data_IF_481877641891
#
_entry.id   IF_481877641891
#
_cell.length_a   1.000
_cell.length_b   1.000
_cell.length_c   1.000
_cell.angle_alpha   90.00
_cell.angle_beta   90.00
_cell.angle_gamma   90.00
#
_symmetry.space_group_name_H-M   'P 1'
#
loop_
_entity.id
_entity.type
_entity.pdbx_description
1 polymer ?
#
# COMPACT_ATOMS: atom_id res chain seq x y z
N UNK A 1 4.87 -12.22 -16.72
CA UNK A 1 4.35 -11.47 -17.83
C UNK A 1 5.25 -9.67 -17.04
N UNK A 2 6.03 -9.08 -17.23
CA UNK A 2 6.44 -8.19 -16.82
C UNK A 2 6.67 -7.08 -17.05
N UNK A 3 5.48 -6.20 -16.95
CA UNK A 3 4.55 -5.14 -17.98
C UNK A 3 5.53 -3.68 -17.02
N UNK A 4 7.04 -3.77 -17.91
CA UNK A 4 7.58 -2.19 -17.62
C UNK A 4 7.15 -0.80 -17.83
N UNK A 5 6.09 -0.57 -17.06
CA UNK A 5 5.42 1.16 -17.00
C UNK A 5 6.94 1.72 -17.18
N UNK A 6 7.27 2.58 -17.73
CA UNK A 6 8.46 3.54 -17.91
C UNK A 6 7.98 5.28 -17.87
N UNK A 7 8.84 5.52 -17.12
CA UNK A 7 8.53 7.20 -17.04
C UNK A 7 8.15 7.89 -18.06
N UNK A 8 8.16 7.33 -19.26
CA UNK A 8 8.16 8.13 -20.85
C UNK A 8 6.25 7.41 -21.69
N UNK A 9 6.37 6.40 -20.34
CA UNK A 9 4.75 5.94 -20.51
C UNK A 9 3.75 7.03 -20.05
N UNK A 10 3.82 6.99 -18.42
CA UNK A 10 3.51 8.38 -17.26
C UNK A 10 3.21 9.65 -18.57
N UNK A 11 4.50 10.17 -18.92
CA UNK A 11 4.86 11.53 -19.54
C UNK A 11 3.60 11.54 -21.20
N UNK A 12 3.49 10.59 -21.49
CA UNK A 12 2.51 10.67 -22.68
C UNK A 12 1.36 10.05 -22.37
N UNK A 13 0.50 9.73 -21.18
CA UNK A 13 -0.53 9.77 -20.51
C UNK A 13 -1.02 11.45 -19.90
N UNK A 14 -0.47 11.95 -19.85
CA UNK A 14 0.16 13.05 -19.10
C UNK A 14 -0.19 14.06 -20.11
N UNK A 15 0.83 14.14 -21.44
CA UNK A 15 0.20 15.08 -22.52
C UNK A 15 -0.78 14.63 -23.28
N UNK A 16 -1.71 13.63 -23.39
CA UNK A 16 -2.99 13.19 -23.97
C UNK A 16 -3.90 13.15 -23.05
N UNK A 17 -3.67 14.10 -21.30
CA UNK A 17 -4.61 14.53 -20.59
C UNK A 17 -4.87 15.57 -20.80
N UNK A 18 -3.69 16.73 -20.81
CA UNK A 18 -3.29 18.00 -21.54
C UNK A 18 -4.42 18.36 -22.91
N UNK A 19 -4.41 17.32 -23.45
CA UNK A 19 -4.73 17.92 -25.05
C UNK A 19 -6.27 17.26 -25.31
N UNK A 20 -6.56 16.96 -23.98
CA UNK A 20 -8.15 16.54 -23.51
C UNK A 20 -8.92 17.92 -22.91
N UNK A 21 -8.26 18.61 -22.44
CA UNK A 21 -8.64 19.88 -21.85
C UNK A 21 -8.34 20.97 -22.19
N UNK A 22 -9.31 20.89 -23.66
CA UNK A 22 -9.14 22.24 -24.41
C UNK A 22 -10.47 22.74 -23.86
N UNK A 23 -10.49 23.99 -23.30
CA UNK A 23 -12.21 24.26 -23.21
C UNK A 23 -13.01 24.14 -24.50
N UNK A 24 -13.91 23.67 -24.61
CA UNK A 24 -14.93 23.76 -25.36
C UNK A 24 -15.65 24.58 -24.95
N UNK A 25 -15.75 25.54 -25.94
CA UNK A 25 -16.52 26.69 -25.21
C UNK A 25 -17.76 25.76 -26.19
N UNK A 26 -18.74 26.07 -24.78
CA UNK A 26 -20.13 25.23 -24.30
C UNK A 26 -20.67 26.06 -24.86
N UNK A 27 -21.04 26.14 -26.41
CA UNK A 27 -22.04 26.41 -27.32
C UNK A 27 -23.35 26.74 -26.56
N UNK A 28 -24.10 27.92 -25.98
CA UNK A 28 -25.13 28.15 -25.21
C UNK A 28 -25.90 27.95 -26.22
N UNK A 29 -26.84 27.30 -26.58
CA UNK A 29 -28.02 27.33 -27.75
C UNK A 29 -28.64 28.65 -27.74
N UNK A 30 -28.36 29.56 -28.81
CA UNK A 30 -28.59 31.02 -28.79
C UNK A 30 -30.20 30.65 -29.76
N UNK A 31 -31.14 31.27 -29.12
CA UNK A 31 -32.52 31.77 -29.54
C UNK A 31 -33.64 30.92 -29.73
N UNK A 32 -34.55 31.47 -28.24
CA UNK A 32 -35.80 31.19 -27.91
C UNK A 32 -36.33 32.67 -27.79
N UNK A 33 -37.29 32.75 -28.52
CA UNK A 33 -37.85 34.25 -28.82
C UNK A 33 -38.47 35.05 -27.41
N UNK A 34 -38.13 36.00 -27.11
CA UNK A 34 -38.92 37.02 -26.07
C UNK A 34 -40.17 36.70 -26.18
N UNK A 35 -40.66 35.97 -25.17
CA UNK A 35 -42.11 35.92 -24.63
C UNK A 35 -42.03 37.16 -23.46
N UNK A 36 -42.11 38.44 -23.52
CA UNK A 36 -42.75 39.18 -21.81
C UNK A 36 -43.41 38.38 -21.50
N UNK A 37 -43.26 38.00 -20.02
CA UNK A 37 -44.53 38.08 -18.76
C UNK A 37 -43.65 38.09 -17.57
N UNK A 38 -44.72 38.99 -16.98
CA UNK A 38 -44.44 39.67 -15.65
C UNK A 38 -44.33 38.93 -14.98
N UNK A 39 -43.48 39.78 -14.20
CA UNK A 39 -43.02 39.25 -12.71
C UNK A 39 -44.82 38.86 -11.53
N UNK A 40 -44.21 37.67 -10.90
CA UNK A 40 -44.51 37.33 -9.32
C UNK A 40 -44.47 36.44 -9.40
N UNK A 41 -43.86 35.70 -7.94
CA UNK A 41 -44.17 34.46 -7.29
C UNK A 41 -43.87 33.53 -7.78
N UNK A 42 -42.61 32.84 -7.41
CA UNK A 42 -42.64 30.75 -7.24
C UNK A 42 -41.32 30.53 -6.92
N UNK A 43 -40.60 31.32 -6.49
CA UNK A 43 -38.70 30.44 -6.12
C UNK A 43 -39.26 29.70 -4.17
N UNK A 44 -40.03 28.82 -4.69
CA UNK A 44 -40.03 27.76 -3.69
C UNK A 44 -38.69 26.88 -4.46
N UNK A 45 -37.72 26.76 -3.45
CA UNK A 45 -36.62 26.02 -3.70
C UNK A 45 -36.28 24.49 -4.05
N UNK A 46 -36.05 24.33 -5.19
CA UNK A 46 -35.30 22.86 -6.02
C UNK A 46 -33.92 22.90 -4.82
N UNK A 47 -33.51 22.53 -3.98
CA UNK A 47 -32.23 21.95 -4.08
C UNK A 47 -30.91 22.76 -3.89
N UNK A 48 -30.75 24.07 -3.24
CA UNK A 48 -29.91 24.59 -2.86
C UNK A 48 -29.04 23.62 -1.57
N UNK A 49 -27.99 23.63 -1.70
CA UNK A 49 -26.94 22.52 -1.29
C UNK A 49 -26.57 23.25 0.20
N UNK A 50 -27.46 22.68 1.18
CA UNK A 50 -27.09 23.21 2.66
C UNK A 50 -25.74 22.47 3.50
N UNK A 51 -24.90 23.52 4.33
CA UNK A 51 -24.06 23.10 5.37
C UNK A 51 -24.58 22.59 6.05
N UNK A 52 -23.80 21.71 6.99
CA UNK A 52 -24.30 21.09 8.67
C UNK A 52 -25.06 22.04 9.56
N UNK A 53 -25.09 23.29 9.01
CA UNK A 53 -25.75 24.52 10.09
C UNK A 53 -27.30 24.59 9.64
N UNK A 54 -27.21 24.59 7.92
CA UNK A 54 -28.58 24.86 7.62
C UNK A 54 -28.57 25.88 6.27
N UNK A 55 -27.60 26.45 6.40
CA UNK A 55 -27.01 27.86 5.61
C UNK A 55 -26.77 27.16 3.88
N UNK A 56 -27.42 28.10 2.75
CA UNK A 56 -26.90 27.74 1.95
C UNK A 56 -25.30 27.59 0.87
N UNK A 57 -24.66 26.46 1.38
CA UNK A 57 -23.60 25.44 -0.09
C UNK A 57 -23.18 26.36 -1.16
N UNK A 58 -22.37 27.57 -0.77
CA UNK A 58 -22.14 28.23 -2.28
C UNK A 58 -20.78 26.82 -3.26
N UNK A 59 -21.52 26.46 -4.01
CA UNK A 59 -21.16 25.70 -5.32
C UNK A 59 -20.09 26.60 -5.85
N UNK A 60 -18.99 26.44 -6.19
CA UNK A 60 -17.67 26.94 -6.87
C UNK A 60 -17.90 27.18 -8.24
N UNK A 61 -19.29 26.79 -8.93
CA UNK A 61 -19.24 26.90 -10.28
C UNK A 61 -20.19 28.24 -10.91
N UNK A 62 -21.02 28.87 -9.63
CA UNK A 62 -22.00 30.05 -10.18
C UNK A 62 -21.63 31.39 -10.43
N UNK A 63 -20.56 31.19 -11.43
CA UNK A 63 -20.08 32.81 -11.93
C UNK A 63 -21.60 33.82 -12.17
N UNK A 64 -22.28 34.51 -11.52
CA UNK A 64 -23.26 35.03 -11.63
C UNK A 64 -22.76 36.08 -12.64
N UNK A 65 -23.29 35.58 -13.73
CA UNK A 65 -22.84 36.36 -15.21
C UNK A 65 -24.04 38.21 -15.58
N UNK A 66 -24.88 38.11 -13.96
CA UNK A 66 -25.16 39.63 -14.15
C UNK A 66 -25.23 39.61 -12.33
N UNK A 67 -24.74 40.78 -12.24
CA UNK A 67 -24.05 41.27 -10.57
C UNK A 67 -25.09 40.87 -9.69
N UNK A 68 -24.78 40.32 -8.53
CA UNK A 68 -25.49 40.32 -7.12
C UNK A 68 -25.79 41.39 -6.93
N UNK A 69 -27.43 41.34 -6.69
CA UNK A 69 -27.64 42.88 -6.33
C UNK A 69 -27.37 42.95 -4.36
N UNK A 70 -27.03 44.17 -3.97
CA UNK A 70 -26.68 44.76 -2.85
C UNK A 70 -27.44 44.88 -2.09
N UNK A 71 -27.24 44.06 -0.81
CA UNK A 71 -27.96 43.79 0.11
C UNK A 71 -29.86 42.83 0.36
N UNK A 72 -28.62 41.60 1.03
CA UNK A 72 -29.67 41.26 2.60
C UNK A 72 -28.91 39.99 3.40
N UNK A 73 -27.49 40.34 4.28
CA UNK A 73 -26.96 39.28 4.92
C UNK A 73 -26.15 39.91 5.43
N UNK A 74 -26.20 40.13 6.49
CA UNK A 74 -25.40 40.81 7.48
C UNK A 74 -24.25 40.36 8.38
N UNK A 75 -22.93 40.05 7.73
CA UNK A 75 -21.73 39.43 7.79
C UNK A 75 -20.58 39.79 7.79
N UNK A 76 -20.23 40.87 8.41
CA UNK A 76 -18.65 41.54 8.21
C UNK A 76 -18.35 41.48 6.81
N UNK A 77 -19.22 41.94 5.82
CA UNK A 77 -18.57 41.95 4.22
C UNK A 77 -17.77 43.65 3.71
N UNK A 78 -16.26 43.20 3.83
CA UNK A 78 -15.98 44.66 2.44
C UNK A 78 -17.04 45.47 2.15
N UNK A 79 -16.34 46.66 2.45
CA UNK A 79 -16.92 48.28 2.07
C UNK A 79 -16.48 48.12 0.72
N UNK A 80 -17.37 47.84 -0.08
CA UNK A 80 -17.11 48.21 -2.07
C UNK A 80 -16.98 49.61 -2.30
N UNK A 81 -16.86 50.99 -1.83
CA UNK A 81 -16.56 52.25 -1.98
C UNK A 81 -15.22 52.53 -1.37
N UNK A 82 -14.94 51.36 -0.82
CA UNK A 82 -12.84 51.98 -0.84
C UNK A 82 -11.98 51.35 -2.57
N UNK A 83 -12.49 52.64 -3.11
CA UNK A 83 -11.88 52.40 -4.41
C UNK A 83 -10.15 52.59 -4.36
N UNK A 84 -9.65 51.67 -3.49
CA UNK A 84 -8.47 51.33 -3.28
C UNK A 84 -8.81 49.94 -2.10
N UNK A 85 -9.13 49.01 -2.36
CA UNK A 85 -9.20 48.08 -1.22
C UNK A 85 -9.24 46.72 -2.39
N UNK A 86 -8.34 46.19 -3.01
CA UNK A 86 -8.45 44.70 -3.44
C UNK A 86 -9.42 44.37 -2.42
N UNK A 87 -10.68 43.77 -2.61
CA UNK A 87 -11.21 42.50 -2.35
C UNK A 87 -10.54 41.42 -2.42
N UNK A 88 -9.89 40.89 -1.32
CA UNK A 88 -9.12 39.71 -1.22
C UNK A 88 -9.73 38.45 -1.58
N UNK A 89 -11.31 38.32 -1.09
CA UNK A 89 -12.14 36.87 -0.87
C UNK A 89 -12.59 36.49 -2.30
N UNK A 90 -11.91 36.49 -2.64
CA UNK A 90 -11.87 35.64 -4.13
C UNK A 90 -11.11 34.02 -3.95
N UNK A 91 -10.74 33.71 -2.89
CA UNK A 91 -9.95 32.09 -2.70
C UNK A 91 -11.35 31.13 -2.89
N UNK A 92 -11.36 30.98 -3.64
CA UNK A 92 -12.03 29.41 -4.37
C UNK A 92 -11.59 28.14 -3.21
N UNK A 93 -11.65 28.38 -1.93
CA UNK A 93 -11.74 27.47 -1.20
C UNK A 93 -13.22 26.36 -1.41
N UNK A 94 -13.31 25.41 -2.02
CA UNK A 94 -14.47 24.87 -1.98
C UNK A 94 -13.65 23.40 -1.36
N UNK A 95 -14.18 22.65 -1.42
CA UNK A 95 -14.34 20.93 -0.99
C UNK A 95 -13.59 20.35 -2.31
N UNK A 96 -12.21 19.35 -1.39
CA UNK A 96 -11.68 18.55 -2.44
C UNK A 96 -12.62 17.82 -3.54
N UNK A 97 -12.42 17.73 -4.70
CA UNK A 97 -13.30 16.68 -6.11
C UNK A 97 -12.20 16.81 -7.06
N UNK A 98 -12.49 15.31 -7.82
CA UNK A 98 -11.21 14.83 -8.64
C UNK A 98 -12.66 13.46 -9.01
N UNK A 99 -12.94 13.35 -10.56
CA UNK A 99 -13.37 12.07 -11.31
C UNK A 99 -12.90 11.09 -11.53
N UNK A 100 -11.45 11.12 -11.67
CA UNK A 100 -10.67 10.24 -11.88
C UNK A 100 -8.84 10.73 -11.63
N UNK A 101 -8.21 9.85 -10.58
CA UNK A 101 -6.82 10.01 -10.24
C UNK A 101 -5.82 8.48 -10.66
N UNK A 102 -4.79 9.08 -11.44
CA UNK A 102 -3.77 8.08 -11.53
C UNK A 102 -2.45 8.70 -10.83
N UNK A 103 -2.08 7.46 -9.70
CA UNK A 103 -0.52 7.85 -9.02
C UNK A 103 0.43 6.70 -8.82
N UNK A 104 1.30 7.20 -9.35
CA UNK A 104 2.84 6.22 -8.74
C UNK A 104 2.36 6.36 -7.34
N UNK A 105 2.87 4.84 -6.70
CA UNK A 105 2.77 4.51 -5.44
C UNK A 105 4.28 3.92 -4.91
N UNK A 106 4.98 4.09 -3.84
CA UNK A 106 6.65 3.68 -3.48
C UNK A 106 6.39 3.39 -2.35
N UNK A 107 6.56 1.79 -2.20
CA UNK A 107 6.31 1.42 -0.82
C UNK A 107 7.56 0.40 -0.34
N UNK A 108 8.23 0.36 0.87
CA UNK A 108 9.19 -0.05 1.61
C UNK A 108 8.03 -1.00 2.72
N UNK A 109 8.86 -2.21 2.54
CA UNK A 109 8.57 -2.68 4.00
C UNK A 109 9.59 -2.58 5.05
N UNK A 110 9.03 -2.42 6.30
CA UNK A 110 10.15 -2.16 7.19
C UNK A 110 10.56 -3.40 7.94
N UNK A 111 9.59 -4.21 8.15
CA UNK A 111 10.22 -5.56 8.65
C UNK A 111 9.25 -6.57 7.45
N UNK A 112 9.94 -8.07 7.51
CA UNK A 112 9.52 -9.38 6.77
C UNK A 112 8.81 -10.40 8.22
N UNK A 113 9.11 -9.85 9.22
CA UNK A 113 9.08 -11.16 10.32
C UNK A 113 8.58 -10.22 11.81
N UNK A 114 8.02 -10.71 12.53
CA UNK A 114 8.01 -10.80 14.28
C UNK A 114 9.73 -11.11 14.62
N UNK A 115 10.51 -12.04 13.96
CA UNK A 115 11.29 -12.55 14.98
C UNK A 115 12.62 -12.48 13.85
N UNK A 116 13.93 -12.23 14.42
CA UNK A 116 15.07 -12.37 13.79
C UNK A 116 15.66 -13.44 13.71
N UNK A 117 15.49 -14.40 12.97
CA UNK A 117 15.94 -15.91 12.87
C UNK A 117 17.55 -16.40 12.22
N UNK A 118 18.72 -16.06 13.12
CA UNK A 118 19.74 -16.44 12.38
C UNK A 118 20.08 -17.91 11.61
N UNK A 119 19.89 -17.55 10.34
CA UNK A 119 19.89 -18.19 9.26
C UNK A 119 21.67 -19.14 8.87
N UNK A 120 22.86 -18.55 8.90
CA UNK A 120 24.11 -19.15 9.12
C UNK A 120 25.15 -18.70 9.86
N UNK A 121 25.95 -19.70 10.17
CA UNK A 121 26.83 -18.72 11.28
C UNK A 121 28.51 -19.43 10.95
N UNK A 122 29.37 -19.10 10.70
CA UNK A 122 30.59 -19.53 10.46
C UNK A 122 31.47 -19.89 11.44
N UNK A 123 31.82 -21.40 11.59
CA UNK A 123 32.03 -22.42 12.61
C UNK A 123 31.36 -22.58 13.37
N UNK A 124 31.24 -23.70 13.86
CA UNK A 124 30.14 -24.48 15.00
C UNK A 124 30.00 -23.23 16.40
N UNK A 125 28.95 -22.90 16.64
CA UNK A 125 28.30 -22.80 17.57
C UNK A 125 28.74 -23.94 19.38
N UNK A 126 28.99 -23.33 20.36
CA UNK A 126 28.87 -21.29 20.50
C UNK A 126 30.41 -20.44 20.38
N UNK A 127 31.05 -21.13 19.60
CA UNK A 127 31.99 -20.44 19.06
C UNK A 127 32.16 -20.14 17.90
N UNK A 128 30.82 -20.42 16.92
CA UNK A 128 30.60 -19.54 15.65
C UNK A 128 30.29 -18.06 15.86
N UNK A 129 30.60 -17.45 14.42
CA UNK A 129 29.66 -15.88 14.42
C UNK A 129 28.59 -16.45 13.37
N UNK A 130 27.46 -15.41 13.93
CA UNK A 130 26.48 -15.41 12.93
C UNK A 130 26.85 -14.25 11.86
N UNK A 131 26.54 -14.95 10.37
CA UNK A 131 26.82 -14.45 9.08
C UNK A 131 25.78 -14.09 8.32
N UNK A 132 24.45 -14.71 8.70
CA UNK A 132 23.52 -14.54 7.96
C UNK A 132 22.03 -14.44 8.89
N UNK A 133 21.33 -13.18 8.85
CA UNK A 133 20.25 -13.31 9.68
C UNK A 133 18.84 -12.48 8.28
N UNK A 134 18.16 -13.17 9.17
CA UNK A 134 16.73 -12.56 8.06
C UNK A 134 16.72 -10.65 8.44
N UNK A 135 17.39 -10.22 9.25
CA UNK A 135 17.70 -8.69 9.19
C UNK A 135 18.29 -8.11 8.12
N UNK A 136 18.95 -9.05 7.41
CA UNK A 136 20.22 -8.74 6.64
C UNK A 136 19.23 -8.98 5.32
N UNK A 137 18.12 -8.87 4.95
CA UNK A 137 17.26 -8.86 3.78
C UNK A 137 16.82 -7.58 3.69
N UNK A 138 17.61 -6.50 3.24
CA UNK A 138 17.70 -5.26 2.68
C UNK A 138 16.10 -5.22 1.91
N UNK A 139 15.46 -3.98 1.94
CA UNK A 139 14.09 -3.62 1.53
C UNK A 139 14.63 -2.26 0.75
N UNK A 140 14.50 -2.53 -0.76
CA UNK A 140 14.20 -1.47 -1.15
C UNK A 140 13.11 -0.74 -1.94
N UNK A 141 12.31 0.56 -2.06
CA UNK A 141 11.45 1.21 -2.47
C UNK A 141 10.98 0.34 -3.64
N UNK A 142 9.94 -0.12 -3.68
CA UNK A 142 9.50 -0.53 -4.66
C UNK A 142 8.29 -0.13 -5.45
N UNK A 143 8.49 0.23 -6.60
CA UNK A 143 7.12 0.94 -7.91
C UNK A 143 6.08 -0.07 -7.65
N UNK A 144 5.04 0.94 -7.50
CA UNK A 144 3.46 0.40 -8.11
C UNK A 144 2.23 1.27 -8.43
N UNK A 145 1.46 1.19 -8.73
CA UNK A 145 0.24 2.09 -9.28
C UNK A 145 -1.07 2.20 -8.44
N UNK A 146 -1.57 3.38 -8.56
CA UNK A 146 -3.09 3.41 -8.00
C UNK A 146 -4.24 4.30 -8.71
N UNK A 147 -4.88 3.46 -9.15
CA UNK A 147 -5.86 4.03 -9.97
C UNK A 147 -7.06 4.45 -9.27
N UNK A 148 -7.92 6.03 -9.35
CA UNK A 148 -8.90 5.63 -8.02
C UNK A 148 -9.86 6.74 -8.87
N UNK A 149 -11.40 6.23 -8.92
CA UNK A 149 -12.96 6.37 -9.70
C UNK A 149 -13.33 7.10 -8.58
N UNK A 150 -13.92 8.16 -9.46
CA UNK A 150 -15.08 8.55 -8.54
C UNK A 150 -16.28 8.61 -9.38
N UNK A 151 -17.62 8.66 -8.61
CA UNK A 151 -19.14 8.73 -9.06
C UNK A 151 -19.98 8.87 -7.93
N UNK A 152 -20.63 10.37 -8.21
CA UNK A 152 -21.88 11.03 -7.41
C UNK A 152 -23.21 10.42 -7.46
N UNK A 153 -23.25 10.44 -6.91
CA UNK A 153 -25.20 9.48 -6.38
C UNK A 153 -25.44 10.56 -5.89
N UNK A 154 -25.27 11.29 -4.83
CA UNK A 154 -26.35 12.32 -4.09
C UNK A 154 -25.48 13.99 -3.70
N UNK A 155 -26.05 14.84 -3.17
CA UNK A 155 -25.48 15.90 -2.65
C UNK A 155 -24.12 15.42 -2.14
N UNK A 156 -23.05 15.70 -2.01
CA UNK A 156 -21.99 15.68 -0.85
C UNK A 156 -22.11 14.19 -0.66
N UNK A 157 -22.26 13.03 -1.69
CA UNK A 157 -22.41 11.71 -1.45
C UNK A 157 -22.10 10.82 -2.34
N UNK A 158 -20.89 9.95 -2.47
CA UNK A 158 -20.09 9.68 -3.59
C UNK A 158 -19.80 8.14 -3.35
N UNK A 159 -19.77 7.79 -4.44
CA UNK A 159 -18.78 5.96 -4.38
C UNK A 159 -17.25 6.49 -4.83
N UNK A 160 -16.61 5.35 -4.46
CA UNK A 160 -15.17 5.70 -4.94
C UNK A 160 -14.81 4.59 -5.01
N UNK A 161 -13.70 3.85 -6.11
CA UNK A 161 -13.35 3.12 -6.48
C UNK A 161 -12.01 3.00 -6.47
N UNK A 162 -11.13 2.14 -6.14
CA UNK A 162 -9.48 2.10 -5.89
C UNK A 162 -9.45 0.83 -6.21
N UNK A 163 -7.95 1.17 -7.35
CA UNK A 163 -7.18 0.13 -7.30
C UNK A 163 -5.27 -0.01 -6.60
N UNK A 164 -4.82 -0.34 -5.93
CA UNK A 164 -3.58 -0.28 -6.04
C UNK A 164 -2.82 -1.72 -6.42
N UNK A 165 -1.47 -1.99 -6.62
CA UNK A 165 -1.07 -2.76 -7.15
C UNK A 165 0.37 -2.98 -8.11
N UNK A 166 0.86 -3.98 -8.25
CA UNK A 166 1.93 -4.28 -8.69
C UNK A 166 3.32 -3.48 -8.27
N UNK A 167 2.95 -4.00 -6.29
CA UNK A 167 3.87 -4.07 -5.45
C UNK A 167 5.25 -5.38 -6.08
N UNK A 168 6.08 -5.74 -6.17
CA UNK A 168 7.17 -6.85 -5.87
C UNK A 168 8.44 -6.40 -5.09
N UNK A 169 7.74 -6.50 -3.79
CA UNK A 169 9.10 -5.77 -3.13
C UNK A 169 10.00 -7.06 -2.49
N UNK A 170 11.28 -7.02 -3.03
CA UNK A 170 12.26 -8.15 -2.65
C UNK A 170 13.66 -7.75 -2.12
N UNK A 171 14.21 -8.45 -1.33
CA UNK A 171 15.24 -8.40 -0.77
C UNK A 171 16.08 -9.82 -0.60
N UNK A 172 17.24 -9.77 -0.48
CA UNK A 172 18.54 -11.23 -0.85
C UNK A 172 19.68 -11.02 0.42
N UNK A 173 19.90 -11.66 0.74
CA UNK A 173 20.92 -11.42 1.72
C UNK A 173 22.17 -13.01 1.08
N UNK A 174 23.58 -13.06 1.07
CA UNK A 174 23.97 -14.04 0.58
C UNK A 174 25.30 -13.97 1.16
N UNK A 175 25.87 -14.78 2.25
CA UNK A 175 27.56 -15.14 2.20
C UNK A 175 28.21 -16.41 2.12
N UNK A 176 29.33 -15.93 1.48
CA UNK A 176 30.60 -17.15 1.31
C UNK A 176 31.55 -17.11 2.13
N UNK A 177 31.41 -18.53 2.37
CA UNK A 177 32.94 -18.62 3.44
C UNK A 177 34.41 -18.06 2.74
N UNK A 178 35.10 -17.43 3.62
CA UNK A 178 36.33 -16.57 3.21
C UNK A 178 37.58 -17.52 2.99
N UNK A 179 37.20 -19.00 3.79
CA UNK A 179 38.26 -19.87 4.14
C UNK A 179 38.06 -21.69 3.95
N UNK A 180 37.28 -21.73 2.99
CA UNK A 180 36.50 -23.02 2.80
C UNK A 180 37.54 -23.86 3.03
N UNK A 181 37.03 -25.47 3.37
CA UNK A 181 38.34 -26.17 3.40
C UNK A 181 38.23 -26.85 1.97
N UNK A 182 37.66 -26.91 1.50
CA UNK A 182 37.78 -27.48 -0.03
C UNK A 182 36.37 -26.56 -1.02
N UNK A 183 36.26 -26.09 -2.13
CA UNK A 183 35.24 -25.90 -3.08
C UNK A 183 33.80 -26.57 -2.71
N UNK A 184 34.10 -27.25 -2.07
CA UNK A 184 32.79 -28.12 -1.68
C UNK A 184 33.14 -28.70 -0.46
N UNK A 185 32.89 -28.28 0.56
CA UNK A 185 33.28 -27.95 2.36
C UNK A 185 33.71 -26.97 2.58
N UNK A 186 32.93 -26.07 3.50
CA UNK A 186 33.16 -24.88 3.55
C UNK A 186 32.90 -25.17 5.23
N UNK A 187 32.73 -23.78 5.72
CA UNK A 187 32.42 -23.68 7.24
C UNK A 187 31.14 -23.23 7.70
N UNK A 188 30.38 -22.46 7.20
CA UNK A 188 29.58 -22.52 7.34
C UNK A 188 28.18 -23.33 7.97
N UNK A 189 27.16 -23.31 8.52
CA UNK A 189 26.41 -23.79 9.60
C UNK A 189 25.28 -23.46 9.76
N UNK A 190 24.12 -24.12 9.29
CA UNK A 190 22.66 -23.40 9.33
C UNK A 190 21.99 -24.36 10.45
N UNK A 191 20.87 -23.32 10.88
CA UNK A 191 19.96 -23.51 11.92
C UNK A 191 19.31 -25.19 11.79
N UNK A 192 19.68 -25.72 10.38
CA UNK A 192 18.58 -27.04 10.56
C UNK A 192 19.80 -28.04 11.50
N UNK A 193 20.96 -27.47 11.56
CA UNK A 193 22.30 -28.95 12.29
C UNK A 193 22.34 -28.22 13.58
N UNK A 194 21.58 -27.34 14.17
CA UNK A 194 21.55 -26.69 15.32
C UNK A 194 22.84 -25.89 15.25
N UNK A 195 23.30 -25.40 14.35
CA UNK A 195 24.77 -24.01 13.90
C UNK A 195 25.65 -25.08 14.31
N UNK A 196 25.63 -26.54 13.66
CA UNK A 196 26.69 -27.67 13.87
C UNK A 196 26.97 -28.24 15.27
N UNK A 197 25.84 -27.84 16.24
CA UNK A 197 25.73 -28.79 17.45
C UNK A 197 24.65 -30.21 16.97
N UNK A 198 23.86 -30.13 16.14
CA UNK A 198 23.25 -31.56 15.66
C UNK A 198 23.25 -32.12 14.28
N UNK A 199 23.49 -33.20 14.18
CA UNK A 199 23.67 -34.18 15.18
C UNK A 199 25.16 -34.38 15.15
N UNK A 200 25.90 -33.56 16.19
CA UNK A 200 27.10 -34.06 16.70
C UNK A 200 26.56 -34.97 17.90
N UNK A 201 27.24 -36.17 17.72
CA UNK A 201 27.25 -37.24 18.39
C UNK A 201 26.10 -38.33 18.43
N UNK A 202 24.77 -38.53 16.97
CA UNK A 202 24.33 -39.46 16.34
C UNK A 202 25.21 -40.75 16.07
N UNK A 203 25.20 -41.95 17.00
CA UNK A 203 26.19 -43.09 16.97
C UNK A 203 26.12 -43.62 15.42
N UNK A 204 26.52 -43.47 14.59
CA UNK A 204 26.74 -44.10 13.44
C UNK A 204 26.56 -43.30 12.36
N UNK A 205 26.31 -42.09 12.22
CA UNK A 205 26.32 -41.01 11.20
C UNK A 205 27.63 -40.25 10.79
N UNK A 206 28.29 -40.69 9.90
CA UNK A 206 28.88 -39.65 9.56
C UNK A 206 29.24 -38.28 9.22
N UNK A 207 29.68 -37.45 9.54
CA UNK A 207 29.63 -36.01 9.36
C UNK A 207 29.41 -35.29 8.00
N UNK A 208 30.26 -36.50 6.87
CA UNK A 208 29.99 -35.92 5.59
C UNK A 208 28.95 -36.28 5.49
N UNK A 209 27.46 -36.84 5.73
CA UNK A 209 26.24 -36.98 5.03
C UNK A 209 25.30 -35.54 5.17
N UNK A 210 25.75 -34.39 5.70
CA UNK A 210 24.84 -33.58 5.80
C UNK A 210 26.00 -32.22 5.29
N UNK A 211 26.66 -32.41 4.22
CA UNK A 211 27.50 -31.24 3.68
C UNK A 211 26.89 -29.84 3.25
N UNK A 212 25.61 -30.04 2.78
CA UNK A 212 24.84 -29.20 2.47
C UNK A 212 24.42 -28.36 3.67
N UNK A 213 24.07 -28.58 4.80
CA UNK A 213 23.48 -27.87 5.87
C UNK A 213 24.35 -27.54 7.11
N UNK A 214 25.34 -28.63 7.13
CA UNK A 214 26.77 -28.33 7.77
C UNK A 214 27.71 -28.52 6.96
N UNK A 215 28.67 -27.51 7.15
CA UNK A 215 29.66 -26.99 6.14
C UNK A 215 29.61 -26.67 4.77
N UNK A 216 28.45 -26.02 4.97
CA UNK A 216 28.49 -25.08 3.31
C UNK A 216 29.47 -24.04 3.19
N UNK A 217 29.81 -24.17 2.11
CA UNK A 217 30.58 -23.04 1.70
C UNK A 217 29.69 -21.47 0.86
N UNK A 218 28.51 -21.66 0.74
CA UNK A 218 27.84 -20.61 0.58
C UNK A 218 26.23 -20.66 1.44
N UNK A 219 25.91 -19.53 1.71
CA UNK A 219 24.21 -20.03 2.16
C UNK A 219 24.13 -17.91 1.95
N UNK A 220 22.55 -18.25 0.90
CA UNK A 220 21.83 -17.47 0.45
C UNK A 220 20.48 -17.47 0.64
N UNK A 221 19.87 -16.21 1.29
CA UNK A 221 17.95 -16.14 1.54
C UNK A 221 17.97 -14.97 0.39
N UNK A 222 16.53 -14.64 0.13
CA UNK A 222 15.37 -13.84 -0.90
C UNK A 222 14.48 -14.36 0.01
N UNK A 223 13.72 -13.06 -0.21
CA UNK A 223 12.57 -12.53 0.16
C UNK A 223 11.89 -11.87 -0.95
N UNK A 224 10.37 -12.14 -1.53
CA UNK A 224 9.74 -11.34 -2.59
C UNK A 224 8.31 -10.89 -2.00
N UNK A 225 8.07 -10.39 -2.03
CA UNK A 225 6.59 -9.64 -1.50
C UNK A 225 5.19 -9.04 -2.63
N UNK A 226 4.34 -9.86 -2.82
CA UNK A 226 3.73 -8.73 -3.43
C UNK A 226 2.41 -8.61 -2.45
N UNK A 227 2.09 -7.52 -3.36
CA UNK A 227 0.96 -6.56 -2.50
C UNK A 227 -0.19 -5.71 -3.47
N UNK A 228 -1.61 -6.58 -3.49
CA UNK A 228 -2.46 -5.76 -4.11
C UNK A 228 -3.75 -5.46 -3.54
N UNK A 229 -4.40 -4.80 -4.06
CA UNK A 229 -5.72 -4.28 -2.77
C UNK A 229 -6.55 -3.68 -3.80
N UNK A 230 -7.99 -3.88 -3.89
CA UNK A 230 -8.91 -3.04 -4.37
C UNK A 230 -10.20 -2.86 -3.17
N UNK A 231 -10.12 -1.78 -3.46
CA UNK A 231 -10.91 -0.74 -2.44
C UNK A 231 -12.46 -0.47 -3.35
N UNK A 232 -13.69 -0.81 -2.39
CA UNK A 232 -15.41 0.30 -2.98
C UNK A 232 -15.08 1.13 -1.96
N UNK A 233 -15.76 2.06 -1.42
CA UNK A 233 -15.68 3.36 -0.62
C UNK A 233 -17.10 4.15 -0.80
N UNK A 234 -18.45 4.44 0.07
CA UNK A 234 -19.27 5.46 -0.04
C UNK A 234 -18.44 6.45 1.01
N UNK A 235 -18.32 7.93 0.71
CA UNK A 235 -17.78 9.30 0.96
C UNK A 235 -18.80 10.14 1.28
N UNK A 236 -18.96 10.36 2.22
CA UNK A 236 -20.04 11.75 2.54
C UNK A 236 -18.95 12.94 3.18
N UNK A 237 -19.08 14.27 2.51
CA UNK A 237 -18.48 15.48 2.78
C UNK A 237 -19.09 16.12 3.77
N UNK A 238 -18.18 16.58 4.90
CA UNK A 238 -18.86 17.69 5.34
C UNK A 238 -17.64 18.63 5.39
N UNK A 239 -18.59 20.01 5.72
CA UNK A 239 -17.43 21.58 5.63
C UNK A 239 -17.41 21.88 6.93
N UNK A 240 -16.21 22.64 6.84
CA UNK A 240 -15.77 23.08 8.89
C UNK A 240 -16.15 24.27 8.73
N UNK A 241 -16.64 25.05 9.94
CA UNK A 241 -17.43 26.64 9.94
C UNK A 241 -15.95 27.38 9.26
N UNK A 242 -14.81 27.16 8.51
CA UNK A 242 -13.99 27.77 7.68
C UNK A 242 -14.23 26.93 6.33
N UNK A 243 -14.00 27.63 4.93
CA UNK A 243 -14.89 27.03 3.71
C UNK A 243 -13.55 26.25 3.75
N UNK A 244 -12.19 26.90 4.35
CA UNK A 244 -11.04 26.14 3.90
C UNK A 244 -10.67 24.94 4.57
N UNK A 245 -11.81 24.65 5.37
CA UNK A 245 -11.66 23.23 6.16
C UNK A 245 -13.05 22.39 5.44
N UNK A 246 -12.32 21.43 4.96
CA UNK A 246 -13.27 20.40 4.35
C UNK A 246 -12.64 19.20 5.13
N UNK A 247 -13.39 17.97 4.38
CA UNK A 247 -13.71 16.52 4.84
C UNK A 247 -14.44 15.54 4.31
N UNK A 248 -14.38 14.16 4.59
CA UNK A 248 -15.11 13.40 4.28
C UNK A 248 -14.93 12.35 5.32
N UNK A 249 -16.13 11.88 5.65
CA UNK A 249 -16.50 10.74 5.93
C UNK A 249 -16.70 9.08 5.61
N UNK A 250 -15.75 8.29 5.21
CA UNK A 250 -15.65 7.29 4.64
C UNK A 250 -16.41 5.76 4.84
N UNK A 251 -17.15 4.77 4.63
CA UNK A 251 -17.20 3.70 4.75
C UNK A 251 -17.47 3.00 3.22
N UNK A 252 -16.09 1.43 3.41
CA UNK A 252 -16.22 0.76 2.46
C UNK A 252 -16.09 -0.42 2.67
N UNK A 253 -15.55 -1.17 1.60
CA UNK A 253 -15.32 -2.84 1.46
C UNK A 253 -14.08 -2.75 0.42
N UNK A 254 -13.07 -3.55 1.16
CA UNK A 254 -11.59 -3.70 0.63
C UNK A 254 -11.43 -4.83 0.76
N UNK A 255 -10.95 -5.40 -0.60
CA UNK A 255 -10.02 -7.03 -0.25
C UNK A 255 -8.74 -6.46 -0.57
N UNK A 256 -7.84 -7.25 -0.10
CA UNK A 256 -6.00 -7.23 0.02
C UNK A 256 -5.51 -8.65 -0.04
N UNK A 257 -4.71 -8.61 -1.14
CA UNK A 257 -3.91 -10.07 -0.84
C UNK A 257 -2.26 -9.67 -0.43
N UNK A 258 -2.14 -9.69 0.06
CA UNK A 258 -0.26 -10.17 0.77
C UNK A 258 0.06 -11.90 0.05
N UNK A 259 1.34 -11.56 -0.48
CA UNK A 259 1.85 -12.71 -0.86
C UNK A 259 3.16 -13.03 -0.64
N UNK A 260 4.28 -13.67 0.70
CA UNK A 260 5.08 -13.53 0.82
C UNK A 260 6.01 -15.14 0.13
N UNK A 261 6.97 -14.81 -0.48
CA UNK A 261 8.01 -16.08 -1.00
C UNK A 261 9.54 -15.56 -0.32
N UNK A 262 9.59 -16.85 0.68
CA UNK A 262 10.72 -17.00 1.31
C UNK A 262 11.42 -17.64 0.91
N UNK A 263 12.76 -17.42 0.46
CA UNK A 263 13.90 -18.85 0.12
C UNK A 263 15.08 -18.92 0.94
N UNK A 264 15.70 -20.05 1.22
CA UNK A 264 16.79 -19.81 2.13
C UNK A 264 17.46 -21.61 1.38
N UNK A 265 18.82 -21.07 1.04
CA UNK A 265 19.57 -21.96 -0.22
C UNK A 265 21.11 -21.98 0.61
N UNK A 266 21.86 -23.07 0.40
CA UNK A 266 22.98 -23.69 1.16
C UNK A 266 23.74 -24.50 0.29
N UNK A 267 25.08 -24.25 -0.18
CA UNK A 267 25.88 -24.92 -1.15
C UNK A 267 26.92 -25.54 -0.44
N UNK A 268 26.94 -26.99 -0.63
CA UNK A 268 28.34 -27.91 -0.16
C UNK A 268 28.55 -28.67 -1.50
N UNK A 269 28.87 -29.85 -1.39
CA UNK A 269 29.15 -31.00 -2.16
C UNK A 269 27.71 -31.16 -2.64
N UNK A 270 26.47 -30.96 -2.15
CA UNK A 270 25.57 -30.57 -2.39
C UNK A 270 24.39 -29.32 -2.47
N UNK A 271 23.00 -29.09 -2.65
CA UNK A 271 22.41 -28.15 -2.03
C UNK A 271 21.12 -28.65 -1.06
N UNK A 272 20.81 -27.45 -0.08
CA UNK A 272 19.78 -27.60 0.24
C UNK A 272 18.93 -26.33 -0.13
N UNK A 273 17.65 -26.88 -0.26
CA UNK A 273 16.66 -25.51 -0.49
C UNK A 273 15.38 -25.52 0.10
N UNK A 274 14.92 -24.73 0.98
CA UNK A 274 13.89 -24.20 1.54
C UNK A 274 13.20 -22.92 1.59
N UNK A 275 11.74 -23.12 0.68
CA UNK A 275 11.03 -22.31 -0.23
C UNK A 275 9.47 -22.31 0.82
N UNK A 276 9.24 -21.55 1.09
CA UNK A 276 8.13 -21.31 1.87
C UNK A 276 7.44 -20.09 1.18
N UNK A 277 6.12 -20.28 1.03
CA UNK A 277 5.29 -19.23 0.65
C UNK A 277 3.66 -19.16 1.71
N UNK A 278 3.92 -17.85 1.21
CA UNK A 278 2.68 -17.42 2.97
C UNK A 278 1.67 -16.80 1.46
N UNK A 279 0.56 -16.84 1.89
CA UNK A 279 -0.66 -15.92 1.28
C UNK A 279 -1.44 -15.74 2.01
N UNK A 280 -1.82 -14.24 2.17
CA UNK A 280 -3.03 -13.45 3.11
C UNK A 280 -4.35 -13.04 2.21
N UNK A 281 -5.18 -13.43 1.79
CA UNK A 281 -6.67 -12.91 1.16
C UNK A 281 -7.69 -12.15 1.94
N UNK A 282 -7.39 -11.00 2.34
CA UNK A 282 -8.02 -10.45 3.50
C UNK A 282 -9.52 -9.58 2.69
N UNK A 283 -10.26 -10.03 3.24
CA UNK A 283 -11.85 -9.43 2.46
C UNK A 283 -12.38 -8.55 4.11
N UNK A 284 -12.84 -7.40 3.79
CA UNK A 284 -13.33 -6.81 5.06
C UNK A 284 -14.33 -5.51 4.96
N UNK A 285 -14.61 -5.15 5.82
CA UNK A 285 -15.29 -3.31 5.77
C UNK A 285 -14.13 -2.43 6.59
N UNK A 286 -14.38 -1.28 5.94
CA UNK A 286 -13.10 -0.15 6.37
C UNK A 286 -14.04 1.47 6.98
N UNK A 287 -13.62 1.62 7.97
CA UNK A 287 -13.94 3.68 8.21
C UNK A 287 -12.82 4.01 8.28
N UNK A 288 -13.27 4.83 8.01
CA UNK A 288 -12.24 6.18 8.13
C UNK A 288 -12.76 7.60 7.87
N UNK A 289 -11.99 8.65 7.46
CA UNK A 289 -11.93 10.14 7.52
C UNK A 289 -10.67 10.64 7.32
N UNK A 290 -11.31 11.79 6.09
CA UNK A 290 -10.32 12.56 5.72
C UNK A 290 -10.70 14.04 6.15
N UNK A 291 -9.55 14.84 6.14
CA UNK A 291 -9.22 16.22 6.64
C UNK A 291 -8.59 17.00 5.51
N UNK A 292 -8.95 18.29 4.73
CA UNK A 292 -8.53 18.71 3.65
C UNK A 292 -8.56 20.50 4.77
N UNK A 293 -7.04 20.84 4.04
CA UNK A 293 -6.90 22.14 4.56
C UNK A 293 -6.19 22.79 3.11
N UNK A 294 -7.29 23.83 2.50
CA UNK A 294 -6.76 24.93 1.83
C UNK A 294 -5.58 25.76 2.45
N UNK A 295 -4.84 25.84 1.50
CA UNK A 295 -4.01 26.79 2.06
C UNK A 295 -3.94 28.28 1.24
N UNK A 296 -3.85 28.40 0.03
CA UNK A 296 -4.28 29.39 -0.89
C UNK A 296 -5.26 28.34 -2.21
N UNK A 297 -5.60 29.05 -3.16
CA UNK A 297 -6.52 29.01 -4.57
C UNK A 297 -5.68 28.28 -5.19
N UNK A 298 -5.99 27.41 -5.16
CA UNK A 298 -5.15 25.65 -5.94
C UNK A 298 -4.21 24.90 -5.28
N UNK A 299 -3.89 25.36 -3.96
CA UNK A 299 -2.95 24.13 -3.31
C UNK A 299 -3.98 23.89 -1.96
N UNK A 300 -4.11 22.69 -1.60
CA UNK A 300 -4.56 22.45 -0.40
C UNK A 300 -3.79 20.79 -0.01
N UNK A 301 -4.06 20.68 1.36
CA UNK A 301 -3.04 19.68 2.01
C UNK A 301 -4.08 18.89 2.60
N UNK A 302 -4.34 17.30 2.69
CA UNK A 302 -5.38 16.43 3.16
C UNK A 302 -4.47 15.53 4.19
N UNK A 303 -5.27 15.05 5.10
CA UNK A 303 -4.61 14.02 5.99
C UNK A 303 -5.87 13.00 6.18
N UNK A 304 -5.57 11.46 5.66
CA UNK A 304 -6.48 10.67 5.36
C UNK A 304 -6.34 9.88 6.24
N UNK A 305 -7.28 8.86 7.02
CA UNK A 305 -6.71 8.27 7.84
C UNK A 305 -8.15 7.05 7.63
N UNK A 306 -8.06 5.51 7.87
CA UNK A 306 -8.78 4.01 7.62
C UNK A 306 -8.41 3.41 8.87
N UNK A 307 -9.27 2.55 9.09
CA UNK A 307 -9.04 1.30 9.65
C UNK A 307 -10.29 0.50 9.36
N UNK A 308 -9.87 -1.08 9.59
CA UNK A 308 -10.50 -1.92 9.07
C UNK A 308 -10.74 -3.21 9.65
N UNK A 309 -11.43 -4.32 9.67
CA UNK A 309 -11.60 -5.80 10.15
C UNK A 309 -11.91 -6.33 8.97
N UNK A 310 -11.28 -7.49 8.61
CA UNK A 310 -10.69 -8.24 7.93
C UNK A 310 -11.16 -10.27 7.96
N UNK A 311 -11.69 -10.41 7.38
CA UNK A 311 -11.60 -12.16 7.42
C UNK A 311 -10.29 -12.30 6.51
N UNK A 312 -9.12 -12.52 6.88
CA UNK A 312 -8.41 -13.74 6.06
C UNK A 312 -8.24 -14.84 6.21
N UNK A 313 -7.89 -15.46 4.81
CA UNK A 313 -7.92 -16.78 4.68
C UNK A 313 -6.77 -16.86 4.26
N UNK A 314 -5.73 -17.87 5.11
CA UNK A 314 -4.45 -18.06 4.97
C UNK A 314 -3.94 -19.23 4.30
N UNK A 315 -2.97 -19.60 3.68
CA UNK A 315 -2.40 -20.39 2.84
C UNK A 315 -0.98 -20.21 3.09
N UNK A 316 -0.17 -21.29 4.10
CA UNK A 316 1.40 -21.36 4.14
C UNK A 316 1.70 -22.99 3.03
N UNK A 317 2.70 -22.77 2.33
CA UNK A 317 3.42 -23.84 1.72
C UNK A 317 5.01 -23.90 2.43
N UNK A 318 5.40 -24.95 2.88
CA UNK A 318 6.71 -25.09 3.12
C UNK A 318 7.49 -26.26 2.44
N UNK A 319 8.68 -26.09 1.15
CA UNK A 319 9.25 -26.76 0.43
C UNK A 319 10.48 -27.03 0.85
N UNK A 320 10.84 -28.04 1.45
CA UNK A 320 12.08 -28.13 2.20
C UNK A 320 13.06 -29.53 0.92
N UNK A 321 14.27 -29.46 -0.08
CA UNK A 321 14.71 -30.28 -0.45
C UNK A 321 16.32 -30.30 -0.15
N UNK A 322 16.84 -31.54 -0.32
CA UNK A 322 18.32 -32.03 -0.08
C UNK A 322 18.91 -32.52 -1.60
N UNK A 323 20.03 -32.43 -2.08
CA UNK A 323 20.44 -32.62 -3.16
C UNK A 323 22.25 -32.78 -2.95
N UNK A 324 22.77 -33.98 -3.45
CA UNK A 324 22.65 -35.48 -3.33
C UNK A 324 22.80 -36.20 -3.00
N UNK A 325 23.41 -35.85 -1.44
CA UNK A 325 23.71 -36.96 -0.33
C UNK A 325 22.96 -38.04 0.62
N UNK A 326 21.91 -37.03 0.10
CA UNK A 326 20.71 -37.55 1.44
C UNK A 326 19.03 -36.65 0.94
N UNK A 327 18.54 -37.32 -0.04
CA UNK A 327 17.46 -36.84 -0.67
C UNK A 327 16.13 -36.56 0.44
N UNK A 328 15.94 -35.73 0.94
CA UNK A 328 14.74 -35.35 1.79
C UNK A 328 13.93 -34.71 1.14
N UNK A 329 13.00 -34.33 0.85
CA UNK A 329 12.12 -33.61 0.07
C UNK A 329 10.59 -33.64 1.57
N UNK A 330 10.57 -32.95 2.10
CA UNK A 330 9.68 -32.61 2.80
C UNK A 330 8.55 -31.36 2.12
N UNK A 331 7.28 -31.35 2.46
CA UNK A 331 6.34 -30.69 1.73
C UNK A 331 5.55 -30.71 3.18
N UNK A 332 5.17 -29.45 3.72
CA UNK A 332 4.29 -29.11 4.68
C UNK A 332 3.15 -28.15 4.14
N UNK A 333 2.43 -28.25 4.44
CA UNK A 333 1.39 -27.17 3.76
C UNK A 333 0.26 -27.40 4.98
N UNK A 334 -0.10 -25.77 5.28
CA UNK A 334 -1.43 -25.24 6.12
C UNK A 334 -2.41 -24.45 5.68
N UNK A 335 -3.55 -24.54 6.23
CA UNK A 335 -4.43 -22.79 5.72
C UNK A 335 -5.33 -23.09 6.95
N UNK A 336 -5.83 -21.76 6.81
CA UNK A 336 -6.72 -21.36 8.48
C UNK A 336 -7.64 -20.16 7.78
N UNK A 337 -8.00 -19.61 8.69
CA UNK A 337 -9.26 -18.42 8.67
C UNK A 337 -8.86 -17.82 9.61
N UNK A 338 -9.11 -16.43 10.10
CA UNK A 338 -8.92 -15.38 11.12
C UNK A 338 -9.05 -14.16 10.75
N UNK A 339 -8.88 -13.39 12.02
CA UNK A 339 -9.07 -12.07 11.82
C UNK A 339 -8.29 -10.78 11.80
N UNK A 340 -8.13 -10.31 10.84
CA UNK A 340 -6.89 -9.79 10.59
C UNK A 340 -7.72 -7.93 10.77
N UNK A 341 -6.75 -7.15 10.57
CA UNK A 341 -6.71 -5.69 10.78
C UNK A 341 -6.20 -5.07 9.50
N UNK A 342 -6.46 -4.09 9.54
CA UNK A 342 -5.54 -3.06 8.15
C UNK A 342 -5.85 -1.57 8.67
N UNK A 343 -4.55 -1.21 9.12
CA UNK A 343 -4.59 0.21 9.04
C UNK A 343 -4.14 0.98 8.32
N UNK A 344 -4.59 2.21 7.87
CA UNK A 344 -3.71 2.95 6.38
C UNK A 344 -4.14 4.73 7.17
N UNK A 345 -3.26 5.36 7.24
CA UNK A 345 -2.47 6.84 7.06
C UNK A 345 -2.30 7.59 5.61
N UNK A 346 -2.42 8.57 5.60
CA UNK A 346 -1.99 9.50 4.39
C UNK A 346 -1.97 10.64 4.39
N UNK A 347 -1.06 11.54 4.40
CA UNK A 347 -0.53 13.08 4.17
C UNK A 347 -0.45 13.03 2.70
N UNK A 348 -1.36 14.13 1.99
CA UNK A 348 -1.64 14.40 0.81
C UNK A 348 -1.28 15.96 0.40
N UNK A 349 -0.67 16.38 -0.48
CA UNK A 349 -0.45 17.93 -1.21
C UNK A 349 -1.18 17.38 -2.33
N UNK A 350 -2.38 18.28 -3.10
CA UNK A 350 -2.98 18.88 -4.20
C UNK A 350 -2.62 20.36 -4.46
N UNK A 351 -2.00 20.20 -5.91
CA UNK A 351 -1.82 21.48 -6.61
C UNK A 351 -2.65 21.54 -7.81
N UNK A 352 -3.37 22.50 -8.11
CA UNK A 352 -4.11 22.85 -9.50
C UNK A 352 -3.13 23.22 -10.20
N UNK A 353 -3.04 22.69 -11.28
CA UNK A 353 -2.04 23.61 -12.52
C UNK A 353 -2.77 23.83 -13.36
N UNK A 354 -4.22 23.03 -14.14
CA UNK A 354 -5.17 23.80 -14.62
C UNK A 354 -6.41 23.62 -14.02
N UNK A 355 -7.67 24.16 -14.50
CA UNK A 355 -8.82 24.08 -14.18
C UNK A 355 -9.48 22.40 -14.20
N UNK A 356 -8.96 21.80 -14.60
CA UNK A 356 -8.91 20.37 -14.89
C UNK A 356 -8.07 19.27 -14.37
N UNK A 357 -6.68 19.67 -14.10
CA UNK A 357 -5.60 18.88 -13.68
C UNK A 357 -5.08 19.43 -12.29
N UNK A 358 -5.11 18.18 -11.54
CA UNK A 358 -4.30 18.96 -10.41
C UNK A 358 -3.57 17.69 -9.82
N UNK A 359 -2.10 18.21 -9.75
CA UNK A 359 -0.71 17.20 -9.12
C UNK A 359 -0.98 16.98 -8.00
N UNK A 360 -1.34 16.00 -7.40
CA UNK A 360 -0.79 15.13 -6.13
C UNK A 360 0.39 14.69 -5.72
N UNK A 361 0.72 14.52 -4.84
CA UNK A 361 1.95 13.75 -3.93
C UNK A 361 1.67 13.77 -2.57
N UNK A 362 2.04 12.93 -1.81
CA UNK A 362 2.44 12.42 -0.60
C UNK A 362 2.92 11.22 -0.15
N UNK A 363 2.69 11.30 1.67
CA UNK A 363 3.21 10.07 2.21
C UNK A 363 2.07 9.28 2.71
N UNK A 364 2.69 7.81 2.75
CA UNK A 364 1.38 6.70 2.71
C UNK A 364 2.02 5.70 3.89
N UNK A 365 1.01 5.22 5.46
CA UNK A 365 1.71 4.43 6.06
C UNK A 365 0.67 3.24 5.78
N UNK A 366 0.88 2.31 5.92
CA UNK A 366 -0.41 0.77 5.73
C UNK A 366 -0.03 -0.15 6.64
N UNK A 367 -0.82 -0.18 8.05
CA UNK A 367 -0.37 -1.59 8.61
C UNK A 367 -0.87 -2.55 8.53
N UNK A 368 -0.62 -3.66 8.56
CA UNK A 368 -1.72 -4.77 8.50
C UNK A 368 -1.47 -5.51 9.96
N UNK A 369 -1.81 -6.48 10.33
CA UNK A 369 -2.20 -6.86 11.69
C UNK A 369 -2.76 -8.45 11.51
N UNK A 370 -1.84 -8.96 12.46
CA UNK A 370 -2.48 -11.02 12.35
C UNK A 370 -2.89 -11.41 10.75
N UNK A 371 -1.60 -11.22 10.24
CA UNK A 371 -0.84 -11.81 8.78
C UNK A 371 -0.31 -12.56 9.19
N UNK A 372 0.46 -13.80 8.38
CA UNK A 372 0.61 -14.64 8.19
C UNK A 372 2.03 -14.45 7.02
N UNK A 373 3.39 -14.18 7.86
CA UNK A 373 4.73 -14.14 6.80
C UNK A 373 5.01 -15.47 7.02
N UNK A 374 6.02 -15.32 5.57
CA UNK A 374 6.94 -16.89 5.37
C UNK A 374 8.18 -16.97 6.36
N UNK A 375 8.59 -15.44 6.44
CA UNK A 375 9.96 -15.68 7.66
C UNK A 375 9.56 -15.87 8.60
N UNK A 376 8.32 -15.71 9.54
CA UNK A 376 7.78 -15.94 10.93
C UNK A 376 7.51 -17.85 10.99
N UNK A 377 7.38 -18.34 9.41
CA UNK A 377 7.13 -19.34 9.58
C UNK A 377 8.27 -20.61 9.24
N UNK A 378 9.52 -19.84 9.17
CA UNK A 378 10.40 -20.86 9.02
C UNK A 378 10.83 -21.61 9.94
N UNK A 379 10.26 -22.85 9.45
CA UNK A 379 10.76 -24.03 10.44
C UNK A 379 12.40 -24.37 10.49
N UNK A 380 12.97 -24.12 11.50
CA UNK A 380 14.02 -24.29 11.53
C UNK A 380 14.34 -25.51 11.94
N UNK A 381 13.39 -26.52 12.52
CA UNK A 381 14.13 -27.82 13.11
C UNK A 381 14.60 -28.84 11.58
N UNK A 382 15.18 -29.80 12.54
CA UNK A 382 15.81 -30.44 11.43
C UNK A 382 15.11 -31.37 10.97
N UNK A 383 16.11 -31.20 9.60
CA UNK A 383 15.22 -32.33 8.22
C UNK A 383 15.20 -33.76 8.69
N UNK A 384 16.45 -34.17 9.50
CA UNK A 384 17.43 -35.04 9.32
C UNK A 384 16.86 -36.29 10.78
N UNK A 385 16.31 -36.31 11.52
CA UNK A 385 15.93 -36.90 12.69
C UNK A 385 16.38 -38.30 13.06
N UNK A 386 16.85 -38.57 13.52
CA UNK A 386 18.32 -40.22 13.71
C UNK A 386 16.85 -41.14 13.68
N UNK A 387 16.48 -41.77 12.08
CA UNK A 387 15.16 -42.94 12.52
C UNK A 387 14.34 -42.26 11.06
N UNK A 388 14.55 -42.54 10.00
CA UNK A 388 13.70 -42.61 9.14
C UNK A 388 12.04 -42.48 9.32
N UNK A 389 11.84 -41.45 9.44
CA UNK A 389 10.19 -41.05 8.71
C UNK A 389 9.34 -40.58 10.24
N UNK A 390 10.00 -39.98 11.21
CA UNK A 390 9.32 -38.97 12.08
C UNK A 390 8.63 -37.57 11.43
N UNK A 391 7.70 -37.20 10.89
CA UNK A 391 7.45 -35.69 10.55
C UNK A 391 8.37 -34.51 12.02
N UNK A 392 8.81 -33.79 11.44
CA UNK A 392 9.49 -32.51 12.00
C UNK A 392 8.05 -32.18 12.28
N UNK A 393 8.18 -31.30 13.92
CA UNK A 393 6.96 -30.59 14.31
C UNK A 393 6.69 -29.29 13.95
N UNK A 394 5.16 -29.17 12.85
CA UNK A 394 4.74 -28.39 12.23
C UNK A 394 4.71 -27.46 13.28
N UNK A 395 5.54 -26.31 13.30
CA UNK A 395 5.11 -25.05 13.92
C UNK A 395 4.62 -23.90 13.07
N UNK A 396 3.28 -23.16 13.24
CA UNK A 396 2.69 -22.50 12.21
C UNK A 396 2.43 -21.02 13.26
N UNK A 397 2.61 -20.06 12.45
CA UNK A 397 2.53 -18.83 13.44
C UNK A 397 1.36 -18.11 12.63
N UNK A 398 0.40 -17.29 13.19
CA UNK A 398 -0.59 -17.10 12.14
C UNK A 398 -0.62 -15.68 12.70
N UNK A 399 -0.03 -15.21 13.67
CA UNK A 399 -0.08 -13.92 14.17
C UNK A 399 1.20 -12.95 13.99
N UNK A 400 1.62 -12.61 12.69
CA UNK A 400 2.18 -11.71 12.32
C UNK A 400 1.98 -10.21 11.57
N UNK A 401 3.02 -9.36 12.11
CA UNK A 401 2.40 -7.87 11.81
C UNK A 401 3.37 -7.28 10.64
N UNK A 402 2.85 -6.36 9.54
CA UNK A 402 3.18 -6.20 8.68
C UNK A 402 3.02 -4.29 8.15
N UNK A 403 4.72 -3.70 8.27
CA UNK A 403 4.32 -2.27 8.38
C UNK A 403 4.54 -1.76 6.54
N UNK A 404 3.94 -1.29 5.81
CA UNK A 404 4.48 -0.52 4.51
C UNK A 404 4.48 0.59 4.55
N UNK A 405 5.17 1.36 4.13
CA UNK A 405 5.32 3.52 4.01
C UNK A 405 6.22 3.41 2.68
N UNK A 406 5.72 4.82 2.18
CA UNK A 406 6.31 5.32 1.66
C UNK A 406 5.51 6.83 0.73
N UNK A 407 6.08 6.89 -0.62
CA UNK A 407 5.66 8.04 -1.07
C UNK A 407 4.97 8.26 -2.09
N UNK A 408 3.90 8.50 -2.70
CA UNK A 408 3.14 8.63 -3.72
C UNK A 408 3.19 10.15 -4.59
N UNK A 409 2.70 9.98 -5.75
CA UNK A 409 2.36 11.19 -6.91
C UNK A 409 2.08 10.62 -7.94
N UNK A 410 0.81 11.74 -8.39
CA UNK A 410 -0.07 11.62 -9.36
C UNK A 410 -0.81 12.59 -9.72
N UNK A 411 -1.69 12.44 -10.82
CA UNK A 411 -2.57 13.31 -11.56
C UNK A 411 -4.09 12.98 -10.87
N UNK A 412 -4.59 14.16 -10.52
CA UNK A 412 -6.01 14.35 -10.64
C UNK A 412 -6.98 14.89 -11.91
N UNK A 413 -8.20 14.60 -12.11
CA UNK A 413 -9.11 14.90 -13.32
C UNK A 413 -9.93 15.01 -12.68
N UNK A 414 -10.80 16.38 -13.56
CA UNK A 414 -12.05 16.79 -13.37
C UNK A 414 -12.49 17.27 -14.24
N UNK A 415 -13.62 16.49 -14.68
CA UNK A 415 -14.26 17.18 -16.06
C UNK A 415 -15.07 18.44 -16.13
#
# INVERSE_FOLDING_TARGET
MRIRVTAASIATAIVTAVLACQPTHAQVPYGGPQGGFTQAMFYSGAGQMMDAHGDPAVSPANYCPGGCPPGYGGGYGCDPYASNAVCPCTEQCGPHYFDASLEYVSYQRDDYGSFSHSLATLNVLPGGTEVLNTNDLATDYEAGFRLTGRYDICPLAVLEFGYTGFFDMGGGASFIDPNPVSPTEGNLYSPFSDFGQNPVGAIGVNASSFAETDRAVSAATTIETTLQSAEISYRRYWVGHSPRVSGTWLAGFRYTRLKDEFNYYTQANGTYNNYIEAENDLAGFQLGADAWMTVIQGLRFGLEGKAGVYGNTIDIVNNAQTSPAATVDINESFSDEQVAFIGEARLMAVADITPCISLKAGYEVLFLSSIVTAVDNFNAASPYVEGQGVPRETVFWTQSDALFHGFHAGVEYVW
#
